data_IF_252719669550
#
_entry.id   IF_252719669550
#
_cell.length_a   1.000
_cell.length_b   1.000
_cell.length_c   1.000
_cell.angle_alpha   90.00
_cell.angle_beta   90.00
_cell.angle_gamma   90.00
#
_symmetry.space_group_name_H-M   'P 1'
#
loop_
_entity.id
_entity.type
_entity.pdbx_description
1 polymer ?
#
# COMPACT_ATOMS: atom_id res chain seq x y z
N UNK A 1 3.68 -6.43 15.94
CA UNK A 1 3.26 -6.95 13.87
C UNK A 1 2.67 -7.98 13.97
N UNK A 2 2.06 -8.48 13.46
CA UNK A 2 1.35 -9.52 12.99
C UNK A 2 1.55 -10.08 11.59
N UNK A 3 1.30 -11.65 11.13
CA UNK A 3 1.91 -11.55 10.08
C UNK A 3 1.18 -12.35 9.44
N UNK A 4 -0.27 -12.15 8.49
CA UNK A 4 -1.18 -13.30 8.09
C UNK A 4 -0.77 -14.12 7.17
N UNK A 5 -0.54 -15.68 6.86
CA UNK A 5 0.53 -16.43 5.73
C UNK A 5 -1.73 -17.31 5.29
N UNK A 6 -1.40 -16.83 4.37
CA UNK A 6 -3.02 -17.42 3.47
C UNK A 6 -1.70 -18.30 2.02
N UNK A 7 -3.00 -19.09 1.43
CA UNK A 7 -2.64 -19.64 0.71
C UNK A 7 -2.21 -19.62 -0.93
N UNK A 8 -2.71 -18.07 -1.41
CA UNK A 8 -2.04 -17.53 -2.53
C UNK A 8 -2.62 -16.21 -2.56
N UNK A 9 -2.34 -15.35 -3.76
CA UNK A 9 -2.50 -13.83 -3.87
C UNK A 9 -4.16 -13.60 -4.10
N UNK A 10 -4.92 -14.54 -4.33
CA UNK A 10 -6.23 -14.15 -4.38
C UNK A 10 -6.85 -14.21 -2.57
N UNK A 11 -6.05 -15.30 -1.42
CA UNK A 11 -6.94 -15.13 -0.23
C UNK A 11 -6.23 -13.85 0.30
N UNK A 12 -5.08 -13.41 0.23
CA UNK A 12 -4.24 -12.05 0.36
C UNK A 12 -5.26 -11.49 0.01
N UNK A 13 -5.41 -10.81 -1.16
CA UNK A 13 -6.39 -9.67 -1.16
C UNK A 13 -7.60 -9.68 -0.67
N UNK A 14 -8.36 -10.87 -0.67
CA UNK A 14 -9.58 -10.59 0.28
C UNK A 14 -9.52 -10.62 1.57
N UNK A 15 -8.66 -11.55 2.18
CA UNK A 15 -8.08 -10.55 3.30
C UNK A 15 -7.96 -9.26 4.12
N UNK A 16 -7.07 -8.85 2.95
CA UNK A 16 -6.55 -7.36 2.92
C UNK A 16 -7.78 -6.18 2.50
N UNK A 17 -8.74 -6.87 1.84
CA UNK A 17 -10.02 -5.64 1.42
C UNK A 17 -10.82 -6.14 2.31
N UNK A 18 -10.96 -7.10 3.57
CA UNK A 18 -11.93 -7.21 4.52
C UNK A 18 -11.31 -6.69 5.38
N UNK A 19 -10.18 -6.98 5.97
CA UNK A 19 -9.73 -5.87 6.91
C UNK A 19 -9.80 -4.63 6.94
N UNK A 20 -9.43 -4.00 5.74
CA UNK A 20 -9.85 -2.40 5.39
C UNK A 20 -11.33 -2.51 5.64
N UNK A 21 -12.72 -2.93 4.70
CA UNK A 21 -13.82 -2.55 4.88
C UNK A 21 -13.85 -2.64 6.77
N UNK A 22 -13.47 -3.94 7.33
CA UNK A 22 -13.48 -3.91 8.94
C UNK A 22 -13.34 -2.51 9.67
N UNK A 23 -11.95 -1.75 9.30
CA UNK A 23 -11.58 -1.07 9.87
C UNK A 23 -12.51 0.27 9.40
N UNK A 24 -13.00 0.20 7.92
CA UNK A 24 -13.79 1.41 7.63
C UNK A 24 -14.91 1.64 8.84
N UNK A 25 -16.06 0.17 8.42
CA UNK A 25 -17.33 0.20 9.27
C UNK A 25 -16.72 0.46 10.65
N UNK A 26 -15.81 0.13 11.54
CA UNK A 26 -15.76 0.35 12.54
C UNK A 26 -15.33 2.09 13.27
N UNK A 27 -14.73 2.56 12.23
CA UNK A 27 -14.51 3.85 12.56
C UNK A 27 -15.63 4.71 12.41
N UNK A 28 -16.94 4.59 11.31
CA UNK A 28 -18.00 5.33 11.01
C UNK A 28 -17.75 6.32 10.89
N UNK A 29 -17.19 6.34 9.47
CA UNK A 29 -16.44 8.12 8.50
C UNK A 29 -17.66 8.53 8.29
N UNK A 30 -17.67 9.98 8.46
CA UNK A 30 -18.39 11.38 8.95
C UNK A 30 -17.41 11.98 7.81
N UNK A 31 -18.52 13.15 7.31
CA UNK A 31 -17.83 14.46 6.54
C UNK A 31 -16.83 15.08 7.30
N UNK A 32 -17.23 15.35 9.14
CA UNK A 32 -16.34 15.75 9.63
C UNK A 32 -15.30 14.89 10.63
N UNK A 33 -14.99 13.87 10.35
CA UNK A 33 -14.42 12.71 10.53
C UNK A 33 -14.28 11.22 9.95
N UNK A 34 -13.51 11.79 8.30
CA UNK A 34 -13.34 11.02 7.72
C UNK A 34 -12.14 9.90 7.69
N UNK A 35 -12.71 8.69 6.94
CA UNK A 35 -11.73 7.63 7.00
C UNK A 35 -10.20 7.88 6.32
N UNK A 36 -9.13 8.07 6.60
CA UNK A 36 -7.96 8.47 5.89
C UNK A 36 -6.85 7.17 5.24
N UNK A 37 -7.35 6.75 3.64
CA UNK A 37 -7.22 5.64 3.00
C UNK A 37 -5.19 5.55 2.70
N UNK A 38 -4.60 5.56 2.80
CA UNK A 38 -2.96 5.35 2.39
C UNK A 38 -3.01 4.01 0.87
N UNK A 39 -2.77 4.59 0.26
CA UNK A 39 -2.70 3.46 -1.23
C UNK A 39 -1.78 3.46 -2.28
N UNK A 40 -1.02 2.16 -2.29
CA UNK A 40 -0.06 1.85 -3.41
C UNK A 40 -0.92 2.02 -5.02
N UNK A 41 0.15 1.47 -5.76
CA UNK A 41 -0.28 1.59 -7.17
C UNK A 41 0.52 0.11 -7.29
N UNK A 42 0.31 -0.55 -8.47
CA UNK A 42 0.67 -1.79 -9.13
C UNK A 42 0.46 -2.72 -9.38
N UNK A 43 0.97 -4.06 -9.65
CA UNK A 43 -0.08 -5.63 -9.77
C UNK A 43 -0.32 -5.74 -8.68
N UNK A 44 0.10 -5.64 -7.23
CA UNK A 44 -0.20 -6.25 -6.39
C UNK A 44 -1.37 -5.95 -5.68
N UNK A 45 -1.36 -4.61 -5.70
CA UNK A 45 -3.25 -4.37 -4.60
C UNK A 45 -4.17 -4.57 -6.11
N UNK A 46 -3.93 -4.41 -7.19
CA UNK A 46 -5.32 -4.58 -8.14
C UNK A 46 -6.02 -5.90 -7.75
N UNK A 47 -6.10 -7.01 -7.27
CA UNK A 47 -7.16 -8.05 -6.78
C UNK A 47 -7.39 -7.50 -5.39
N UNK A 48 -6.78 -6.83 -4.45
CA UNK A 48 -7.87 -5.76 -3.59
C UNK A 48 -8.40 -5.02 -3.69
N UNK A 49 -8.22 -3.88 -4.55
CA UNK A 49 -9.30 -3.34 -5.52
C UNK A 49 -10.15 -3.14 -6.09
N UNK A 50 -10.26 -4.64 -6.76
CA UNK A 50 -11.27 -5.23 -7.10
C UNK A 50 -12.19 -6.13 -5.84
N UNK A 51 -11.60 -6.47 -5.09
CA UNK A 51 -12.86 -7.29 -3.75
C UNK A 51 -12.96 -5.96 -3.44
N UNK A 52 -12.69 -4.71 -2.99
CA UNK A 52 -13.18 -3.55 -2.56
C UNK A 52 -14.29 -2.93 -3.00
N UNK A 53 -13.89 -2.90 -4.39
CA UNK A 53 -15.35 -2.75 -5.30
C UNK A 53 -16.41 -3.72 -5.36
N UNK A 54 -15.93 -4.89 -4.89
CA UNK A 54 -17.46 -5.89 -4.97
C UNK A 54 -17.74 -5.86 -3.31
N UNK A 55 -17.14 -5.28 -2.44
CA UNK A 55 -17.68 -5.17 -1.02
C UNK A 55 -18.48 -3.53 -1.66
N UNK A 56 -18.03 -2.72 -2.11
CA UNK A 56 -18.98 -1.41 -2.16
C UNK A 56 -20.08 -1.57 -2.85
N UNK A 57 -20.17 -2.84 -4.36
CA UNK A 57 -21.05 -3.04 -5.05
C UNK A 57 -22.66 -3.79 -4.31
N UNK A 58 -21.98 -4.38 -3.44
CA UNK A 58 -22.61 -5.18 -2.59
C UNK A 58 -23.47 -3.99 -1.38
N UNK A 59 -23.24 -3.36 -1.66
CA UNK A 59 -23.56 -1.80 -0.53
C UNK A 59 -22.81 -2.36 1.11
N UNK A 60 -21.70 -3.01 1.36
CA UNK A 60 -21.25 -3.35 2.49
C UNK A 60 -20.17 -2.03 3.15
N UNK A 61 -19.78 -1.51 1.79
CA UNK A 61 -19.06 -0.36 2.34
C UNK A 61 -19.61 1.08 1.44
N UNK A 62 -18.99 2.28 1.92
CA UNK A 62 -19.26 2.95 1.14
C UNK A 62 -17.64 4.22 1.02
N UNK A 63 -17.67 5.06 0.14
CA UNK A 63 -16.36 5.01 0.26
C UNK A 63 -16.64 7.35 -0.02
N UNK A 64 -17.54 7.81 0.69
CA UNK A 64 -17.96 8.81 0.49
C UNK A 64 -17.37 10.04 1.54
N UNK A 65 -17.18 9.08 2.21
CA UNK A 65 -16.48 10.21 3.54
C UNK A 65 -15.27 9.59 3.78
N UNK A 66 -14.57 8.81 2.62
CA UNK A 66 -13.43 8.29 2.97
C UNK A 66 -12.26 9.24 1.52
N UNK A 67 -11.33 9.78 2.18
CA UNK A 67 -10.32 10.88 1.83
C UNK A 67 -9.11 9.90 1.64
N UNK A 68 -8.79 9.65 0.31
CA UNK A 68 -7.27 8.98 -0.01
C UNK A 68 -6.11 9.43 -0.09
N UNK A 69 -5.29 9.01 0.29
CA UNK A 69 -3.54 9.32 -0.45
C UNK A 69 -2.61 8.10 -0.90
N UNK A 70 -2.26 8.66 -2.43
CA UNK A 70 -1.01 7.63 -3.02
C UNK A 70 -0.07 7.46 -2.42
N UNK A 71 0.86 6.51 -2.47
CA UNK A 71 2.48 6.57 -1.89
C UNK A 71 3.12 7.71 -2.91
N UNK A 72 2.95 7.49 -4.27
CA UNK A 72 3.71 8.11 -5.16
C UNK A 72 3.27 8.65 -6.58
N UNK A 73 4.14 9.32 -7.64
CA UNK A 73 3.70 9.73 -8.80
C UNK A 73 4.77 9.83 -9.57
N UNK A 74 4.99 9.60 -10.65
CA UNK A 74 6.31 9.58 -11.24
C UNK A 74 5.94 11.63 -12.08
N UNK A 75 7.26 11.98 -11.81
CA UNK A 75 7.68 13.29 -12.17
C UNK A 75 7.55 13.45 -13.54
N UNK A 76 6.95 14.42 -14.63
CA UNK A 76 6.72 14.59 -15.87
C UNK A 76 6.09 14.14 -16.73
N UNK A 77 5.05 13.18 -15.40
CA UNK A 77 3.43 12.94 -16.29
C UNK A 77 2.53 13.43 -16.15
N UNK A 78 1.64 13.99 -16.76
CA UNK A 78 0.71 14.50 -17.05
C UNK A 78 -0.59 13.47 -16.37
N UNK A 79 -1.93 13.82 -15.54
CA UNK A 79 -2.40 13.15 -15.01
C UNK A 79 -3.44 12.35 -16.40
N UNK A 80 -3.32 12.29 -17.35
CA UNK A 80 -4.33 11.94 -18.06
C UNK A 80 -3.16 11.01 -19.38
N UNK A 81 -1.55 10.69 -18.75
CA UNK A 81 -0.97 9.80 -19.31
C UNK A 81 -1.20 8.56 -18.73
N UNK A 82 -1.13 7.30 -19.39
CA UNK A 82 -1.97 6.46 -19.42
C UNK A 82 -0.95 5.30 -18.40
N UNK A 83 0.45 5.99 -18.33
CA UNK A 83 1.50 5.19 -17.68
C UNK A 83 1.33 6.43 -15.92
N UNK A 84 0.87 7.47 -15.73
CA UNK A 84 1.05 8.30 -14.46
C UNK A 84 0.10 7.21 -13.47
N UNK A 85 0.33 7.13 -12.35
CA UNK A 85 -0.39 6.67 -11.29
C UNK A 85 -1.88 7.33 -10.81
N UNK A 86 -2.12 8.24 -11.26
CA UNK A 86 -3.05 8.91 -11.20
C UNK A 86 -3.94 8.36 -12.49
N UNK A 87 -3.61 8.23 -13.66
CA UNK A 87 -4.63 7.61 -14.33
C UNK A 87 -4.76 6.19 -14.07
N UNK A 88 -3.97 5.35 -13.65
CA UNK A 88 -4.03 3.91 -13.04
C UNK A 88 -4.49 3.71 -11.86
N UNK A 89 -4.37 4.62 -10.67
CA UNK A 89 -5.89 4.65 -9.73
C UNK A 89 -7.20 4.85 -10.36
N UNK A 90 -7.56 5.70 -11.16
CA UNK A 90 -9.08 6.22 -11.32
C UNK A 90 -9.28 5.15 -12.76
N UNK A 91 -8.58 4.01 -13.61
CA UNK A 91 -9.39 3.48 -14.72
C UNK A 91 -9.59 2.08 -13.38
N UNK A 92 -8.83 1.66 -12.17
CA UNK A 92 -8.73 0.53 -11.55
C UNK A 92 -9.47 0.54 -10.11
N UNK A 93 -10.17 1.78 -10.10
CA UNK A 93 -10.19 1.73 -8.75
C UNK A 93 -11.48 3.25 -8.48
N UNK A 94 -11.08 4.10 -8.95
CA UNK A 94 -11.60 5.20 -8.14
C UNK A 94 -13.45 5.55 -9.07
N UNK A 95 -13.18 4.97 -10.72
CA UNK A 95 -14.65 5.00 -11.40
C UNK A 95 -15.27 4.31 -10.90
N UNK A 96 -15.06 3.47 -9.86
CA UNK A 96 -15.73 2.40 -9.63
C UNK A 96 -16.64 2.29 -8.41
N UNK A 97 -16.19 3.60 -7.61
CA UNK A 97 -16.69 3.43 -6.34
C UNK A 97 -17.04 5.34 -6.10
N UNK A 98 -17.73 5.47 -5.11
CA UNK A 98 -18.48 6.55 -4.99
C UNK A 98 -17.70 7.85 -4.38
N UNK A 99 -16.51 7.43 -4.66
CA UNK A 99 -15.13 8.33 -3.59
C UNK A 99 -15.77 9.88 -4.36
N UNK A 100 -15.71 10.82 -3.53
CA UNK A 100 -15.35 12.24 -4.14
C UNK A 100 -14.24 12.50 -4.83
N UNK A 101 -14.24 13.64 -6.15
CA UNK A 101 -12.60 13.37 -6.65
C UNK A 101 -12.15 14.66 -5.82
N UNK A 102 -12.45 15.32 -5.12
CA UNK A 102 -12.00 16.40 -3.59
C UNK A 102 -11.55 15.34 -2.97
N UNK A 103 -11.75 14.21 -2.62
CA UNK A 103 -11.00 13.57 -1.39
C UNK A 103 -10.03 12.07 -1.89
N UNK A 104 -9.70 12.35 -2.98
CA UNK A 104 -8.74 11.69 -3.98
C UNK A 104 -7.26 12.55 -3.93
N UNK A 105 -6.15 12.38 -3.39
CA UNK A 105 -4.89 13.09 -3.53
C UNK A 105 -3.60 11.75 -3.98
N UNK A 106 -3.05 12.20 -5.08
CA UNK A 106 -2.14 11.49 -5.60
C UNK A 106 -1.28 13.22 -5.82
N UNK A 107 0.44 12.86 -5.17
CA UNK A 107 1.31 14.08 -5.64
C UNK A 107 1.33 14.48 -6.77
N UNK A 108 1.37 15.32 -7.32
CA UNK A 108 1.80 16.37 -8.03
C UNK A 108 2.57 16.51 -9.02
N UNK A 109 2.87 14.85 -9.95
CA UNK A 109 4.60 15.13 -10.78
C UNK A 109 4.74 16.02 -11.66
N UNK A 110 3.53 16.90 -11.74
CA UNK A 110 3.64 18.27 -12.44
C UNK A 110 3.66 19.44 -12.44
N UNK A 111 4.48 19.50 -10.81
CA UNK A 111 4.26 20.66 -9.79
C UNK A 111 6.19 21.51 -10.55
N UNK A 112 5.97 22.85 -10.54
CA UNK A 112 7.36 23.15 -10.95
C UNK A 112 8.05 23.74 -9.49
N UNK A 113 7.27 23.35 -8.48
CA UNK A 113 8.52 23.52 -7.13
C UNK A 113 8.17 21.76 -6.63
N UNK A 114 9.01 21.02 -7.34
CA UNK A 114 8.91 19.84 -6.32
C UNK A 114 8.69 19.30 -4.68
N UNK A 115 9.49 20.45 -4.39
CA UNK A 115 10.03 20.53 -2.94
C UNK A 115 8.91 21.08 -1.99
N UNK A 116 8.14 21.95 -2.50
CA UNK A 116 6.76 22.68 -2.18
C UNK A 116 5.45 22.04 -2.39
N UNK A 117 5.82 21.24 -3.09
CA UNK A 117 4.40 19.82 -3.24
C UNK A 117 4.76 18.83 -2.35
N UNK A 118 5.63 18.47 -2.21
CA UNK A 118 6.12 17.43 -0.78
C UNK A 118 6.16 18.12 0.29
N UNK A 119 6.08 19.39 0.54
CA UNK A 119 5.66 19.74 1.91
C UNK A 119 3.86 20.27 1.81
N UNK A 120 3.27 20.48 0.97
CA UNK A 120 1.81 20.58 0.55
C UNK A 120 1.21 19.07 1.02
N UNK A 121 2.00 18.29 0.58
CA UNK A 121 1.33 16.52 0.38
C UNK A 121 1.22 16.16 2.02
N UNK A 122 2.80 16.64 2.72
CA UNK A 122 2.48 16.48 3.84
C UNK A 122 2.19 17.04 5.21
N UNK A 123 2.05 18.15 4.69
CA UNK A 123 0.46 19.12 5.10
C UNK A 123 -0.73 18.62 5.31
N UNK A 124 -0.92 18.43 4.12
CA UNK A 124 -2.30 17.68 3.79
C UNK A 124 -2.81 16.59 4.74
N UNK A 125 -1.74 15.65 4.66
CA UNK A 125 -2.05 14.38 5.74
C UNK A 125 -1.87 14.54 7.10
N UNK A 126 -1.46 15.94 7.65
CA UNK A 126 -1.42 16.15 8.85
C UNK A 126 -2.71 17.12 9.35
N UNK A 127 -3.29 17.76 8.14
CA UNK A 127 -4.21 18.25 8.62
C UNK A 127 -5.68 17.56 8.47
N UNK A 128 -5.60 16.49 8.18
CA UNK A 128 -6.52 15.10 8.38
C UNK A 128 -6.30 14.23 9.58
N UNK A 129 -5.40 14.70 10.60
CA UNK A 129 -4.93 13.89 11.44
C UNK A 129 -4.28 12.35 11.47
N UNK A 130 -3.59 12.13 9.74
CA UNK A 130 -2.52 11.38 9.60
C UNK A 130 -3.48 10.48 8.72
N UNK A 131 -3.19 9.56 8.42
CA UNK A 131 -3.19 8.51 7.47
C UNK A 131 -3.98 7.01 8.68
N UNK A 132 -5.05 6.61 8.52
CA UNK A 132 -5.47 5.61 9.07
C UNK A 132 -5.65 4.50 8.93
N UNK A 133 -5.43 3.94 7.97
CA UNK A 133 -4.86 2.75 7.50
C UNK A 133 -3.64 2.83 6.25
N UNK A 134 -2.97 2.75 5.99
CA UNK A 134 -1.96 2.72 4.89
C UNK A 134 -1.91 0.99 4.64
N UNK A 135 -2.50 0.67 2.92
CA UNK A 135 -2.10 -0.15 2.17
C UNK A 135 -0.55 0.09 1.60
N UNK A 136 -0.39 -1.39 1.73
CA UNK A 136 1.26 -1.06 1.14
C UNK A 136 1.79 -2.46 0.09
N UNK A 137 2.51 -1.98 -0.70
CA UNK A 137 3.07 -3.30 -1.17
C UNK A 137 4.58 -3.14 -0.95
N UNK A 138 5.32 -4.13 -2.19
CA UNK A 138 6.96 -3.82 -1.17
C UNK A 138 7.32 -4.62 -2.74
N UNK A 139 8.61 -4.30 -2.77
CA UNK A 139 9.40 -4.53 -4.43
C UNK A 139 10.16 -5.71 -4.01
N UNK A 140 11.06 -6.07 -4.74
CA UNK A 140 11.78 -7.43 -4.53
C UNK A 140 13.04 -7.42 -3.83
N UNK A 141 13.21 -5.92 -3.76
CA UNK A 141 14.59 -5.09 -3.08
C UNK A 141 14.18 -5.04 -1.99
N UNK A 142 13.33 -5.04 -1.51
CA UNK A 142 12.30 -4.76 -0.24
C UNK A 142 12.02 -3.40 0.09
N UNK A 143 12.04 -2.39 -0.88
CA UNK A 143 11.65 -1.21 -0.93
C UNK A 143 10.32 -1.06 -0.31
N UNK A 144 9.65 -0.03 0.15
CA UNK A 144 8.16 0.43 0.36
C UNK A 144 7.91 2.07 -0.52
N UNK A 145 6.98 1.61 -1.25
CA UNK A 145 7.01 2.81 -2.16
C UNK A 145 7.97 3.39 -3.53
N UNK A 146 8.83 4.12 -3.41
CA UNK A 146 9.68 4.44 -3.89
C UNK A 146 11.64 4.98 -2.73
N UNK A 147 10.88 4.26 -1.65
CA UNK A 147 12.08 3.99 -0.52
C UNK A 147 13.16 3.30 -0.98
N UNK A 148 13.70 3.17 -1.97
CA UNK A 148 15.26 2.31 -2.67
C UNK A 148 15.85 2.31 -1.68
N UNK A 149 17.05 0.73 -1.25
CA UNK A 149 17.77 0.82 -0.56
C UNK A 149 19.03 1.56 0.09
N UNK A 150 18.85 1.98 1.40
CA UNK A 150 19.62 3.02 1.69
C UNK A 150 18.62 4.15 2.61
N UNK A 151 17.69 4.11 1.58
CA UNK A 151 16.51 5.50 2.14
C UNK A 151 16.19 5.67 3.56
N UNK A 152 16.76 6.86 4.14
CA UNK A 152 16.36 6.94 5.21
C UNK A 152 15.14 6.28 6.16
N UNK A 153 15.10 6.07 7.57
CA UNK A 153 13.68 4.71 7.65
C UNK A 153 13.04 6.02 8.17
N UNK A 154 13.54 7.15 8.56
CA UNK A 154 12.93 8.81 9.26
C UNK A 154 12.34 9.63 7.92
N UNK A 155 12.86 9.62 6.76
CA UNK A 155 11.89 10.24 5.39
C UNK A 155 10.92 10.69 5.42
N UNK A 156 10.59 11.39 4.81
CA UNK A 156 9.31 12.00 4.74
C UNK A 156 9.07 12.35 3.05
N UNK A 157 8.14 12.60 2.55
CA UNK A 157 7.73 12.78 1.10
C UNK A 157 8.73 14.00 0.66
N UNK A 158 9.24 13.12 -0.64
CA UNK A 158 10.37 13.58 -1.05
C UNK A 158 10.50 13.64 -2.51
N UNK A 159 11.11 13.91 -3.29
CA UNK A 159 11.48 13.51 -4.93
C UNK A 159 12.56 12.63 -5.07
N UNK A 160 12.11 11.58 -5.30
CA UNK A 160 13.57 10.51 -5.52
C UNK A 160 14.01 9.81 -6.68
N UNK A 161 15.30 9.92 -7.23
CA UNK A 161 15.79 9.25 -8.59
C UNK A 161 15.53 7.79 -8.03
N UNK A 162 15.22 7.26 -9.57
CA UNK A 162 14.63 5.71 -9.54
C UNK A 162 15.88 5.28 -9.84
N UNK A 163 16.23 3.99 -9.14
CA UNK A 163 17.65 2.74 -9.52
C UNK A 163 16.80 2.53 -10.84
N UNK A 164 18.43 2.43 -11.33
CA UNK A 164 18.15 1.39 -12.74
C UNK A 164 17.31 0.21 -12.67
N UNK A 165 17.59 -0.72 -11.39
CA UNK A 165 16.96 -1.48 -11.68
C UNK A 165 15.20 -1.54 -11.35
N UNK A 166 14.85 -0.77 -10.71
CA UNK A 166 13.71 0.08 -10.54
C UNK A 166 12.93 0.16 -12.22
N UNK A 167 13.83 1.19 -12.60
CA UNK A 167 13.06 1.50 -14.04
C UNK A 167 13.19 0.31 -15.05
N UNK A 168 14.45 -0.64 -14.61
CA UNK A 168 13.95 -1.73 -15.93
C UNK A 168 12.73 -2.92 -15.26
N UNK A 169 12.87 -2.43 -14.03
CA UNK A 169 11.51 -3.32 -13.74
C UNK A 169 9.92 -2.46 -14.12
N UNK A 170 10.14 -1.71 -14.38
CA UNK A 170 8.94 -0.63 -14.49
C UNK A 170 9.03 -0.75 -15.75
N UNK A 171 10.08 -0.93 -16.60
CA UNK A 171 10.03 -0.58 -18.38
C UNK A 171 8.63 -1.50 -18.80
N UNK A 172 8.39 -2.78 -18.18
CA UNK A 172 6.88 -3.43 -18.85
C UNK A 172 5.67 -2.75 -18.86
N UNK A 173 5.87 -1.29 -18.35
CA UNK A 173 4.44 -0.70 -18.53
C UNK A 173 4.78 0.51 -19.59
N UNK A 174 5.97 0.26 -20.00
CA UNK A 174 6.17 1.60 -20.84
C UNK A 174 6.99 0.67 -22.28
N UNK A 175 6.16 -0.34 -22.36
CA UNK A 175 6.47 -1.07 -23.82
C UNK A 175 8.09 -1.62 -23.82
N UNK A 176 8.17 -2.11 -22.67
CA UNK A 176 9.58 -2.81 -22.29
C UNK A 176 10.31 -1.33 -22.74
N UNK A 177 10.14 0.03 -22.74
CA UNK A 177 11.20 0.78 -23.04
C UNK A 177 11.65 1.57 -21.98
N UNK A 178 13.18 1.60 -21.98
CA UNK A 178 13.71 1.84 -20.56
C UNK A 178 13.48 3.61 -20.83
N UNK A 179 13.90 3.71 -21.57
CA UNK A 179 14.26 5.28 -21.76
C UNK A 179 12.77 6.42 -21.68
N UNK A 180 11.72 5.23 -22.27
CA UNK A 180 10.08 5.91 -21.47
C UNK A 180 10.10 6.25 -20.30
N UNK A 181 10.51 5.46 -19.38
CA UNK A 181 10.55 5.46 -18.05
C UNK A 181 10.89 6.46 -17.14
N UNK A 182 10.27 7.11 -16.71
CA UNK A 182 10.16 8.18 -15.89
C UNK A 182 11.88 8.01 -14.98
N UNK A 183 12.67 8.78 -14.75
CA UNK A 183 14.01 9.05 -13.38
C UNK A 183 13.83 9.31 -12.60
N UNK A 184 12.93 10.31 -12.14
CA UNK A 184 12.48 10.74 -10.90
C UNK A 184 10.71 10.20 -10.49
N UNK A 185 10.61 9.91 -9.55
CA UNK A 185 9.30 10.36 -8.30
C UNK A 185 9.38 10.87 -7.44
N UNK A 186 8.01 11.68 -7.24
CA UNK A 186 7.48 12.02 -5.82
C UNK A 186 7.18 10.79 -5.02
N UNK A 187 7.66 10.39 -3.70
CA UNK A 187 6.93 9.25 -3.03
C UNK A 187 6.81 9.87 -1.22
N UNK A 188 5.83 9.38 -0.88
CA UNK A 188 6.12 8.64 0.98
C UNK A 188 7.20 8.47 1.45
N UNK A 189 7.71 9.20 2.41
CA UNK A 189 8.82 8.51 3.07
C UNK A 189 8.81 7.26 3.89
N UNK A 190 9.49 6.68 4.28
CA UNK A 190 9.73 5.51 5.20
C UNK A 190 8.90 6.26 6.67
N UNK A 191 9.16 7.46 7.40
CA UNK A 191 8.45 7.84 8.23
C UNK A 191 7.51 8.27 8.30
N UNK A 192 7.25 8.88 7.10
CA UNK A 192 5.46 9.36 6.66
C UNK A 192 4.51 8.03 6.79
N UNK A 193 4.84 6.89 6.14
CA UNK A 193 4.30 5.29 6.63
C UNK A 193 4.26 5.26 7.64
N UNK A 194 5.14 5.20 8.40
CA UNK A 194 5.20 4.63 9.76
C UNK A 194 4.35 5.62 10.88
N UNK A 195 4.35 7.04 10.68
CA UNK A 195 3.08 7.68 11.06
C UNK A 195 1.68 7.47 11.06
N UNK A 196 1.13 6.28 10.30
CA UNK A 196 0.04 5.94 10.16
C UNK A 196 -0.47 5.26 11.15
N UNK A 197 -1.78 4.88 11.45
CA UNK A 197 -2.21 4.40 12.63
C UNK A 197 -2.27 2.96 12.47
N UNK A 198 -2.21 2.48 11.59
CA UNK A 198 -2.13 1.03 10.97
C UNK A 198 -1.52 0.82 9.60
N UNK A 199 -0.63 0.00 9.37
CA UNK A 199 -0.23 -0.31 7.82
C UNK A 199 -0.59 -1.92 7.47
N UNK A 200 -1.22 -2.40 6.24
CA UNK A 200 -1.23 -3.13 5.84
C UNK A 200 0.21 -3.41 4.77
N UNK A 201 0.63 -4.30 4.75
CA UNK A 201 1.62 -4.61 3.48
C UNK A 201 1.38 -6.03 2.86
N UNK A 202 1.30 -5.77 1.53
CA UNK A 202 0.74 -7.18 0.90
C UNK A 202 2.48 -8.13 0.16
N UNK A 203 2.15 -9.29 0.61
CA UNK A 203 3.67 -9.62 -0.19
C UNK A 203 3.24 -10.66 -1.01
N UNK A 204 3.57 -11.13 -1.90
CA UNK A 204 3.01 -12.09 -2.80
C UNK A 204 4.27 -12.84 -3.56
N UNK A 205 4.24 -13.70 -3.85
CA UNK A 205 4.99 -14.46 -4.64
C UNK A 205 6.30 -14.69 -4.13
N UNK A 206 6.81 -15.84 -5.19
CA UNK A 206 8.79 -16.73 -4.57
C UNK A 206 9.44 -15.71 -4.27
N UNK A 207 9.80 -14.44 -5.74
CA UNK A 207 10.05 -13.28 -6.25
C UNK A 207 10.20 -12.11 -4.99
N UNK A 208 9.33 -12.49 -4.12
CA UNK A 208 9.62 -11.38 -3.15
C UNK A 208 9.86 -12.00 -1.22
N UNK A 209 10.26 -12.98 -1.82
CA UNK A 209 10.52 -13.84 -0.41
C UNK A 209 11.76 -13.18 0.51
N UNK A 210 12.57 -12.79 0.00
CA UNK A 210 13.87 -12.07 0.57
C UNK A 210 13.17 -10.80 0.97
N UNK A 211 12.21 -10.20 0.34
CA UNK A 211 11.62 -9.05 0.75
C UNK A 211 10.82 -9.36 2.45
N UNK A 212 9.94 -10.58 2.12
CA UNK A 212 9.33 -11.11 3.74
C UNK A 212 10.09 -11.23 4.71
N UNK A 213 11.37 -12.12 4.11
CA UNK A 213 12.30 -12.41 5.46
C UNK A 213 12.76 -10.82 6.01
N UNK A 214 13.14 -10.41 5.52
CA UNK A 214 13.63 -8.92 6.24
C UNK A 214 12.57 -8.65 6.73
N UNK A 215 11.61 -8.13 6.38
CA UNK A 215 10.29 -7.82 6.72
C UNK A 215 9.89 -8.55 8.33
N UNK A 216 10.35 -9.48 8.46
CA UNK A 216 10.00 -10.43 9.50
C UNK A 216 10.72 -11.06 9.90
N UNK A 217 11.84 -11.43 9.83
CA UNK A 217 13.25 -12.02 10.57
C UNK A 217 13.92 -11.09 10.61
N UNK A 218 14.62 -10.84 9.18
CA UNK A 218 15.67 -9.55 9.30
C UNK A 218 15.92 -8.76 10.40
N UNK A 219 17.07 -7.90 10.13
CA UNK A 219 17.10 -7.15 11.08
C UNK A 219 16.83 -5.64 10.36
N UNK A 220 16.28 -4.42 11.50
CA UNK A 220 15.73 -3.73 10.76
C UNK A 220 16.89 -2.65 10.00
N UNK A 221 16.95 -2.61 9.08
CA UNK A 221 17.80 -2.16 7.94
C UNK A 221 17.43 -1.18 7.21
N UNK A 222 18.36 -0.03 6.93
CA UNK A 222 17.56 1.19 5.51
C UNK A 222 18.04 0.10 4.32
N UNK A 223 18.91 -0.78 3.78
CA UNK A 223 19.56 -1.84 3.25
C UNK A 223 17.80 -2.73 2.32
N UNK A 224 16.85 -2.28 3.32
CA UNK A 224 15.40 -3.32 3.51
C UNK A 224 14.44 -2.60 3.87
N UNK A 225 14.20 -1.29 3.42
CA UNK A 225 13.37 -1.00 3.88
C UNK A 225 12.09 -1.07 4.65
N UNK A 226 11.48 -1.94 4.02
CA UNK A 226 10.25 -2.75 4.09
C UNK A 226 10.78 -3.42 6.39
N UNK A 227 11.86 -3.77 6.63
CA UNK A 227 12.34 -3.95 7.65
C UNK A 227 11.99 -2.71 9.06
N UNK A 228 11.71 -1.97 8.32
CA UNK A 228 11.33 -0.50 9.48
C UNK A 228 9.91 -0.76 9.63
N UNK A 229 8.90 -1.76 8.99
CA UNK A 229 7.69 -1.94 9.62
C UNK A 229 7.48 -2.98 11.20
N UNK A 230 9.03 -3.57 11.37
CA UNK A 230 8.92 -4.31 12.49
C UNK A 230 8.81 -3.06 13.72
N UNK A 231 9.24 -1.76 13.55
CA UNK A 231 8.79 -0.33 14.73
C UNK A 231 8.05 -0.13 14.75
N UNK A 232 6.91 -0.29 14.04
CA UNK A 232 5.59 -0.09 13.76
C UNK A 232 4.17 -0.67 14.43
N UNK A 233 3.60 0.23 15.48
CA UNK A 233 2.50 -0.64 16.59
C UNK A 233 1.91 -1.31 15.84
N UNK A 234 1.41 -1.55 14.99
CA UNK A 234 0.43 -2.01 14.40
C UNK A 234 0.62 -2.08 12.77
N UNK A 235 1.70 -2.84 12.18
CA UNK A 235 1.50 -3.45 11.30
C UNK A 235 1.32 -4.64 10.63
N UNK A 236 0.59 -4.94 9.40
CA UNK A 236 0.15 -6.22 9.13
C UNK A 236 1.09 -6.38 7.84
N UNK A 237 1.48 -8.22 8.03
CA UNK A 237 2.06 -8.45 6.72
C UNK A 237 1.03 -9.74 6.56
N UNK A 238 1.14 -9.23 5.11
CA UNK A 238 0.17 -10.51 3.96
C UNK A 238 0.42 -11.10 3.62
N UNK A 239 0.61 -12.05 3.74
CA UNK A 239 1.66 -13.09 2.53
C UNK A 239 1.27 -14.06 1.83
N UNK A 240 1.50 -14.77 1.24
CA UNK A 240 1.21 -15.79 0.27
C UNK A 240 2.74 -16.91 0.76
N UNK A 241 1.86 -18.33 0.76
CA UNK A 241 2.56 -19.31 0.95
C UNK A 241 4.50 -19.21 -0.26
N UNK A 242 4.08 -18.72 -1.06
CA UNK A 242 5.28 -18.72 -1.97
C UNK A 242 6.57 -17.68 -1.59
N UNK A 243 5.98 -16.61 -0.97
CA UNK A 243 6.51 -15.40 -0.41
C UNK A 243 7.05 -15.54 1.01
N UNK A 244 7.00 -16.67 1.74
CA UNK A 244 7.24 -17.35 2.88
C UNK A 244 8.64 -18.01 2.62
N UNK A 245 8.83 -18.83 1.90
CA UNK A 245 9.80 -19.98 1.49
C UNK A 245 11.13 -19.30 2.13
N UNK A 246 11.75 -18.14 2.32
CA UNK A 246 13.08 -18.13 2.77
C UNK A 246 12.85 -17.66 4.25
N UNK A 247 11.64 -18.13 5.02
CA UNK A 247 11.20 -18.20 6.34
C UNK A 247 12.10 -19.55 7.09
N UNK A 248 12.15 -19.21 8.18
CA UNK A 248 12.78 -20.24 8.92
C UNK A 248 11.38 -21.11 9.44
N UNK A 249 11.43 -22.27 9.77
CA UNK A 249 10.57 -23.02 9.58
C UNK A 249 9.97 -22.99 10.56
N UNK A 250 10.46 -22.94 11.84
CA UNK A 250 9.58 -22.36 12.96
C UNK A 250 9.16 -20.84 13.54
N UNK A 251 9.21 -20.03 12.41
CA UNK A 251 8.94 -18.89 12.46
C UNK A 251 7.81 -18.85 11.72
N UNK A 252 7.87 -19.07 10.17
CA UNK A 252 6.45 -19.90 9.94
C UNK A 252 5.48 -20.55 10.35
N UNK A 253 5.64 -21.88 11.29
CA UNK A 253 4.90 -22.41 12.28
C UNK A 253 4.09 -21.99 13.23
N UNK A 254 4.90 -20.98 13.67
CA UNK A 254 4.47 -20.13 14.99
C UNK A 254 3.43 -19.02 14.18
N UNK A 255 3.79 -18.24 13.21
CA UNK A 255 2.48 -17.13 12.50
C UNK A 255 1.59 -18.02 11.94
N UNK A 256 1.34 -19.03 11.32
CA UNK A 256 0.67 -20.55 11.08
C UNK A 256 0.04 -20.84 12.53
N UNK A 257 0.13 -20.69 13.42
CA UNK A 257 -0.38 -21.39 14.74
C UNK A 257 -1.27 -20.02 14.95
N UNK A 258 -0.88 -18.62 15.43
CA UNK A 258 -1.21 -17.68 16.10
C UNK A 258 -2.36 -17.46 15.65
N UNK A 259 -2.48 -16.99 14.10
CA UNK A 259 -3.30 -16.48 13.44
C UNK A 259 -4.16 -17.98 12.39
N UNK A 260 -4.08 -18.62 13.10
CA UNK A 260 -4.95 -19.79 12.47
C UNK A 260 -6.56 -19.33 12.37
N UNK A 261 -7.35 -18.65 13.83
CA UNK A 261 -8.46 -18.45 14.02
C UNK A 261 -8.91 -17.28 12.82
N UNK A 262 -7.48 -16.14 12.65
CA UNK A 262 -7.86 -15.12 12.06
C UNK A 262 -7.80 -15.15 10.33
N UNK A 263 -7.26 -16.32 9.72
CA UNK A 263 -7.60 -16.51 8.21
C UNK A 263 -8.63 -17.33 7.73
N UNK A 264 -9.78 -16.97 7.98
CA UNK A 264 -10.99 -17.93 7.73
C UNK A 264 -12.12 -16.76 6.88
N UNK A 265 -11.89 -16.53 5.52
CA UNK A 265 -12.60 -15.74 4.92
C UNK A 265 -13.82 -15.48 4.95
N UNK A 266 -14.68 -16.62 4.79
CA UNK A 266 -16.18 -16.72 5.11
C UNK A 266 -16.60 -16.05 6.43
N UNK A 267 -16.05 -16.40 7.48
CA UNK A 267 -16.20 -15.70 8.72
C UNK A 267 -15.88 -14.46 8.91
N UNK A 268 -14.97 -14.04 8.24
CA UNK A 268 -14.59 -12.62 8.14
C UNK A 268 -15.41 -11.71 7.38
N UNK A 269 -15.63 -12.64 6.50
CA UNK A 269 -17.23 -11.74 5.56
C UNK A 269 -18.18 -11.34 6.07
N UNK A 270 -19.31 -12.86 6.95
CA UNK A 270 -20.19 -12.35 7.62
C UNK A 270 -19.70 -11.73 8.90
N UNK A 271 -18.65 -11.68 9.31
CA UNK A 271 -18.42 -10.56 10.08
C UNK A 271 -18.62 -9.02 9.81
N UNK A 272 -18.30 -8.59 8.83
CA UNK A 272 -18.80 -7.39 7.80
C UNK A 272 -20.49 -7.32 7.88
N UNK A 273 -21.11 -8.33 7.91
CA UNK A 273 -22.60 -7.77 7.49
C UNK A 273 -23.06 -7.61 9.16
N UNK A 274 -22.51 -7.70 10.12
CA UNK A 274 -22.77 -7.50 11.28
C UNK A 274 -22.69 -6.24 12.05
N UNK A 275 -21.83 -5.17 10.89
CA UNK A 275 -21.98 -4.01 11.15
C UNK A 275 -22.55 -2.74 10.38
N UNK A 276 -23.61 -3.47 9.62
CA UNK A 276 -24.77 -2.75 9.20
C UNK A 276 -25.72 -2.87 10.04
#
# INVERSE_FOLDING_TARGET
MRVIILKNSNETAKWSAYRIAKEMLKFKPTPEKPFVLGLPTGSTPLKTYKELINLYNEGIISFENVITFNMDEYVGLSPDNKQSYHYFMHEHFFKFINIKPENINIPNGMATDLEAECQRYEDKIKSFGGITLFLSGVGEDGHIAFNEPGSSLSSRTRSKELTHDTILANSRFFDHDVEKVPKLALTVGVGTLLDSKEILTIINGYKKSQAAYYGIEGSVTQMWTISALQLHRKALLIVDEDAVSDLKVKTYRYFKDIESKNIDLEKMKEELLTYK
#
